data_IF_717107054134
#
_entry.id   IF_717107054134
#
_cell.length_a   1.000
_cell.length_b   1.000
_cell.length_c   1.000
_cell.angle_alpha   90.00
_cell.angle_beta   90.00
_cell.angle_gamma   90.00
#
_symmetry.space_group_name_H-M   'P 1'
#
loop_
_entity.id
_entity.type
_entity.pdbx_description
1 polymer ?
#
# COMPACT_ATOMS: atom_id res chain seq x y z
N UNK A 1 4.02 11.12 16.78
CA UNK A 1 4.97 10.89 15.35
C UNK A 1 6.44 11.83 15.68
N UNK A 2 6.81 12.85 16.12
CA UNK A 2 7.74 13.43 15.80
C UNK A 2 8.82 12.53 16.93
N UNK A 3 9.10 11.96 17.57
CA UNK A 3 10.01 11.08 18.25
C UNK A 3 10.26 10.06 17.02
N UNK A 4 9.17 9.39 16.74
CA UNK A 4 9.60 8.52 15.43
C UNK A 4 10.12 8.76 14.19
N UNK A 5 10.02 9.91 14.07
CA UNK A 5 10.52 10.87 12.38
C UNK A 5 12.41 11.06 12.96
N UNK A 6 12.71 11.50 14.00
CA UNK A 6 13.85 11.49 14.33
C UNK A 6 14.36 10.42 14.67
N UNK A 7 13.89 9.28 15.20
CA UNK A 7 14.48 8.24 15.43
C UNK A 7 14.42 7.29 13.92
N UNK A 8 13.29 7.51 13.28
CA UNK A 8 14.32 7.24 11.55
C UNK A 8 15.67 7.47 11.34
N UNK A 9 15.79 8.98 11.70
CA UNK A 9 17.06 9.45 10.76
C UNK A 9 16.68 9.80 9.28
N UNK A 10 17.86 9.45 8.15
CA UNK A 10 17.53 9.91 7.24
C UNK A 10 16.68 8.80 6.46
N UNK A 11 16.27 7.42 6.77
CA UNK A 11 15.27 6.39 6.30
C UNK A 11 14.01 7.30 5.71
N UNK A 12 13.71 6.72 4.45
CA UNK A 12 12.25 7.11 3.68
C UNK A 12 11.54 6.66 5.06
N UNK A 13 10.20 7.63 5.18
CA UNK A 13 8.87 7.04 6.09
C UNK A 13 7.63 6.96 4.97
N UNK A 14 7.33 5.89 5.43
CA UNK A 14 5.69 5.69 5.24
C UNK A 14 4.85 5.47 6.06
N UNK A 15 3.51 6.28 6.08
CA UNK A 15 2.60 6.85 6.56
C UNK A 15 1.60 5.38 6.47
N UNK A 16 1.14 4.15 6.98
CA UNK A 16 0.86 3.38 6.30
C UNK A 16 -0.79 3.66 7.23
N UNK A 17 -1.65 2.38 6.23
CA UNK A 17 -2.88 2.71 6.30
C UNK A 17 -3.62 3.01 7.44
N UNK A 18 -3.06 3.39 8.88
CA UNK A 18 -3.82 3.95 9.83
C UNK A 18 -4.52 5.68 9.30
N UNK A 19 -4.17 5.33 8.40
CA UNK A 19 -4.87 7.03 7.28
C UNK A 19 -6.20 6.55 6.61
N UNK A 20 -6.37 5.68 6.45
CA UNK A 20 -7.76 5.16 6.24
C UNK A 20 -9.16 5.29 7.16
N UNK A 21 -8.00 5.57 8.61
CA UNK A 21 -9.15 5.21 9.82
C UNK A 21 -9.01 6.81 10.03
N UNK A 22 -8.92 7.30 9.52
CA UNK A 22 -9.29 9.09 10.08
C UNK A 22 -10.61 9.62 10.19
N UNK A 23 -10.70 10.44 10.53
CA UNK A 23 -12.16 10.87 10.36
C UNK A 23 -12.58 11.80 9.62
N UNK A 24 -11.12 12.64 8.97
CA UNK A 24 -11.21 13.90 8.23
C UNK A 24 -9.84 13.67 7.45
N UNK A 25 -9.60 13.05 5.97
CA UNK A 25 -8.05 12.99 5.46
C UNK A 25 -8.09 13.97 4.44
N UNK A 26 -8.68 15.45 4.33
CA UNK A 26 -8.05 16.53 4.16
C UNK A 26 -7.27 16.95 5.49
N UNK A 27 -7.81 17.29 6.58
CA UNK A 27 -6.88 17.61 7.64
C UNK A 27 -5.90 16.47 8.57
N UNK A 28 -6.25 15.47 7.79
CA UNK A 28 -4.68 13.91 8.24
C UNK A 28 -3.87 14.43 7.15
N UNK A 29 -4.39 14.91 5.74
CA UNK A 29 -3.20 15.06 4.83
C UNK A 29 -1.77 16.39 5.47
N UNK A 30 -2.61 17.40 5.85
CA UNK A 30 -2.10 18.40 6.31
C UNK A 30 -1.41 18.37 7.33
N UNK A 31 -1.76 17.61 8.11
CA UNK A 31 -1.13 17.11 9.32
C UNK A 31 0.16 16.67 9.28
N UNK A 32 0.01 15.64 8.29
CA UNK A 32 1.09 15.15 8.18
C UNK A 32 2.14 15.65 7.09
N UNK A 33 2.06 16.50 6.04
CA UNK A 33 2.59 17.89 5.81
C UNK A 33 3.35 18.56 6.61
N UNK A 34 2.59 18.92 7.50
CA UNK A 34 2.91 19.81 8.97
C UNK A 34 4.27 19.36 9.79
N UNK A 35 4.57 18.26 9.41
CA UNK A 35 5.76 16.61 9.80
C UNK A 35 7.09 16.84 9.36
N UNK A 36 7.45 18.74 8.36
CA UNK A 36 8.38 18.47 8.06
C UNK A 36 8.81 17.87 6.20
N UNK A 37 7.99 17.71 5.90
CA UNK A 37 8.20 16.38 4.76
C UNK A 37 9.23 15.70 4.47
N UNK A 38 9.09 14.95 6.22
CA UNK A 38 9.74 13.55 6.22
C UNK A 38 9.11 12.36 6.18
N UNK A 39 7.59 12.71 6.17
CA UNK A 39 6.67 11.63 5.94
C UNK A 39 6.80 11.47 4.14
N UNK A 40 7.40 10.44 3.27
CA UNK A 40 7.46 10.53 1.97
C UNK A 40 6.40 9.93 1.48
N UNK A 41 5.38 9.12 1.36
CA UNK A 41 4.44 8.38 1.32
C UNK A 41 3.23 7.87 2.01
N UNK A 42 2.19 8.01 1.64
CA UNK A 42 1.10 7.68 2.29
C UNK A 42 0.05 6.55 1.92
N UNK A 43 0.38 5.43 2.40
CA UNK A 43 -0.26 3.91 2.00
C UNK A 43 -1.76 4.30 2.66
N UNK A 44 -2.64 3.56 1.51
CA UNK A 44 -3.79 4.34 1.50
C UNK A 44 -4.79 3.69 0.28
N UNK A 45 -5.83 2.89 1.28
CA UNK A 45 -7.46 2.69 0.71
C UNK A 45 -8.36 3.28 0.20
N UNK A 46 -7.79 5.18 0.32
CA UNK A 46 -8.88 6.03 0.39
C UNK A 46 -9.48 5.71 1.19
N UNK A 47 -9.70 5.08 2.62
CA UNK A 47 -10.70 5.07 3.35
C UNK A 47 -11.71 3.57 3.39
N UNK A 48 -11.62 3.13 1.94
CA UNK A 48 -12.57 2.07 1.41
C UNK A 48 -11.13 0.50 2.45
N UNK A 49 -12.44 -0.56 2.35
CA UNK A 49 -11.42 -1.54 3.08
C UNK A 49 -10.51 -2.19 1.95
N UNK A 50 -10.93 -1.85 0.88
CA UNK A 50 -10.19 -2.16 -0.58
C UNK A 50 -10.65 -1.71 -1.69
N UNK A 51 -9.72 -1.99 -2.54
CA UNK A 51 -9.92 -1.48 -4.02
C UNK A 51 -11.26 -2.02 -4.94
N UNK A 52 -11.20 -3.20 -4.26
CA UNK A 52 -12.42 -4.27 -5.30
C UNK A 52 -13.50 -3.86 -4.69
N UNK A 53 -13.67 -3.18 -3.89
CA UNK A 53 -15.13 -2.17 -3.09
C UNK A 53 -15.59 -1.21 -3.49
N UNK A 54 -16.95 -1.22 -4.11
CA UNK A 54 -17.69 0.11 -4.98
C UNK A 54 -17.29 0.89 -4.00
N UNK A 55 -17.26 2.27 -4.96
CA UNK A 55 -16.74 3.29 -4.49
C UNK A 55 -15.29 3.97 -4.28
N UNK A 56 -14.93 2.79 -4.01
CA UNK A 56 -13.03 3.47 -3.59
C UNK A 56 -12.72 3.94 -4.79
N UNK A 57 -12.45 4.36 -6.04
CA UNK A 57 -12.22 4.86 -6.87
C UNK A 57 -12.66 6.22 -7.13
N UNK A 58 -13.68 6.00 -6.45
CA UNK A 58 -14.36 7.63 -6.16
C UNK A 58 -13.51 8.42 -4.75
N UNK A 59 -13.56 7.54 -4.04
CA UNK A 59 -12.53 8.12 -2.83
C UNK A 59 -11.38 8.64 -3.04
N UNK A 60 -10.86 7.45 -4.09
CA UNK A 60 -9.47 8.09 -4.12
C UNK A 60 -9.13 8.96 -4.96
N UNK A 61 -9.78 9.55 -5.70
CA UNK A 61 -10.22 10.80 -6.95
C UNK A 61 -9.84 11.54 -5.50
N UNK A 62 -11.12 11.76 -4.98
CA UNK A 62 -11.09 12.58 -3.51
C UNK A 62 -10.41 12.99 -3.09
N UNK A 63 -9.28 11.76 -2.40
CA UNK A 63 -7.80 12.30 -2.00
C UNK A 63 -6.74 12.98 -3.05
N UNK A 64 -7.04 12.34 -4.24
CA UNK A 64 -5.80 13.21 -5.48
C UNK A 64 -6.31 14.44 -5.46
N UNK A 65 -7.77 15.33 -5.37
CA UNK A 65 -8.05 16.46 -5.05
C UNK A 65 -7.63 17.01 -3.87
N UNK A 66 -7.83 16.59 -2.58
CA UNK A 66 -7.23 17.10 -1.63
C UNK A 66 -5.60 17.74 -1.78
N UNK A 67 -5.27 16.21 -2.51
CA UNK A 67 -3.23 16.76 -2.45
C UNK A 67 -3.07 17.67 -3.21
N UNK A 68 -3.92 17.67 -4.38
CA UNK A 68 -4.03 18.52 -5.31
C UNK A 68 -3.90 19.73 -4.84
N UNK A 69 -5.28 20.54 -3.89
CA UNK A 69 -5.30 21.48 -3.38
C UNK A 69 -4.28 21.80 -2.42
N UNK A 70 -3.62 20.50 -1.94
CA UNK A 70 -2.85 21.26 -0.82
C UNK A 70 -1.21 21.47 -1.53
N UNK A 71 -1.38 20.72 -2.78
CA UNK A 71 0.14 21.38 -3.70
C UNK A 71 0.13 22.25 -4.02
N UNK A 72 -1.43 23.35 -4.48
CA UNK A 72 -1.41 24.96 -4.61
C UNK A 72 -0.78 25.97 -3.67
N UNK A 73 -1.51 25.35 -2.27
CA UNK A 73 -0.93 25.95 -1.12
C UNK A 73 0.40 26.76 -1.19
N UNK A 74 1.18 25.94 -1.78
CA UNK A 74 3.00 26.66 -1.17
C UNK A 74 3.09 27.01 -2.19
N UNK A 75 3.72 28.18 -1.64
CA UNK A 75 3.71 29.49 -2.26
C UNK A 75 5.48 29.69 -2.22
N UNK A 76 6.16 29.62 -0.84
CA UNK A 76 6.83 29.96 0.52
C UNK A 76 7.83 28.67 0.94
N UNK A 77 7.65 27.78 0.58
CA UNK A 77 8.60 26.99 1.61
C UNK A 77 8.75 25.78 0.70
N UNK A 78 9.60 24.91 0.69
CA UNK A 78 9.99 23.45 -0.17
C UNK A 78 9.30 22.40 0.97
N UNK A 79 8.25 22.40 0.87
CA UNK A 79 7.26 21.27 2.11
C UNK A 79 7.09 20.34 1.11
N UNK A 80 8.06 19.04 1.14
CA UNK A 80 7.98 18.09 0.24
C UNK A 80 6.81 17.53 0.50
N UNK A 81 5.67 17.31 -0.71
CA UNK A 81 4.49 15.90 -0.24
C UNK A 81 4.77 14.83 -0.03
N UNK A 82 3.60 14.07 0.84
CA UNK A 82 4.24 12.68 0.56
C UNK A 82 3.15 12.27 -0.52
N UNK A 83 4.16 11.52 -1.22
CA UNK A 83 3.18 10.70 -2.50
C UNK A 83 2.06 9.89 -2.34
N UNK A 84 1.39 9.36 -2.63
CA UNK A 84 -0.12 8.12 -2.78
C UNK A 84 0.25 7.41 -2.99
N UNK A 85 0.75 6.34 -2.27
CA UNK A 85 0.59 4.56 -2.42
C UNK A 85 -0.71 4.08 -2.38
N UNK A 86 -1.33 3.48 -3.28
CA UNK A 86 -2.76 2.68 -3.39
C UNK A 86 -2.24 1.31 -3.04
N UNK A 87 -3.08 0.88 -1.48
CA UNK A 87 -2.65 -0.85 -1.15
C UNK A 87 -4.00 -1.32 -0.81
N UNK A 88 -4.14 -2.23 -0.19
CA UNK A 88 -5.18 -3.57 0.03
C UNK A 88 -6.33 -3.65 -1.51
N UNK A 89 -5.75 -4.81 -1.41
CA UNK A 89 -6.93 -5.46 -2.47
C UNK A 89 -6.20 -4.55 -4.21
N UNK A 90 -5.42 -4.05 -4.43
CA UNK A 90 -4.91 -4.15 -5.53
C UNK A 90 -4.48 -5.38 -6.39
N UNK A 91 -5.42 -5.24 -7.03
CA UNK A 91 -4.96 -6.98 -7.86
C UNK A 91 -5.02 -5.96 -10.02
N UNK A 92 -4.45 -7.17 -10.89
CA UNK A 92 -4.77 -6.68 -12.04
C UNK A 92 -6.13 -6.18 -12.72
N UNK A 93 -6.80 -6.68 -11.59
CA UNK A 93 -8.41 -6.20 -12.18
C UNK A 93 -8.78 -4.79 -11.51
N UNK A 94 -8.29 -4.30 -10.81
CA UNK A 94 -8.68 -2.78 -10.44
C UNK A 94 -7.35 -1.81 -11.05
N UNK A 95 -6.21 -2.43 -11.33
CA UNK A 95 -4.85 -1.38 -11.34
C UNK A 95 -5.43 -0.57 -12.36
N UNK A 96 -5.60 -0.92 -14.01
CA UNK A 96 -5.53 0.03 -15.18
C UNK A 96 -6.85 1.05 -14.64
N UNK A 97 -7.49 1.11 -14.09
CA UNK A 97 -8.58 2.43 -13.55
C UNK A 97 -7.34 2.92 -11.98
N UNK A 98 -6.78 2.57 -11.20
CA UNK A 98 -6.05 2.87 -10.55
C UNK A 98 -4.93 3.96 -11.11
N UNK A 99 -4.06 3.31 -12.14
CA UNK A 99 -3.46 3.85 -12.77
C UNK A 99 -3.81 5.07 -14.08
N UNK A 100 -5.19 4.86 -14.59
CA UNK A 100 -5.55 6.27 -14.88
C UNK A 100 -5.63 7.39 -14.36
N UNK A 101 -6.28 7.02 -12.92
CA UNK A 101 -6.42 8.28 -11.94
C UNK A 101 -4.90 8.88 -11.05
N UNK A 102 -3.95 7.74 -11.04
CA UNK A 102 -2.51 7.71 -9.96
C UNK A 102 -2.07 8.98 -11.29
N UNK A 103 -1.13 8.10 -12.30
CA UNK A 103 -0.36 8.98 -13.29
C UNK A 103 -0.11 10.01 -13.33
N UNK A 104 -1.37 10.92 -13.65
CA UNK A 104 -1.13 12.30 -13.91
C UNK A 104 -0.53 12.94 -12.50
N UNK A 105 -1.06 12.51 -11.29
CA UNK A 105 -0.33 13.29 -10.20
C UNK A 105 0.77 12.72 -10.03
N UNK A 106 1.00 11.58 -10.11
CA UNK A 106 2.61 10.81 -10.15
C UNK A 106 3.57 11.84 -11.05
N UNK A 107 3.35 12.12 -12.25
CA UNK A 107 3.64 12.90 -13.09
C UNK A 107 4.04 14.15 -12.93
N UNK A 108 2.90 14.96 -12.26
CA UNK A 108 3.08 16.76 -11.53
C UNK A 108 4.19 16.29 -10.21
N UNK A 109 4.36 15.60 -9.45
CA UNK A 109 4.88 14.77 -8.57
C UNK A 109 6.44 15.03 -8.93
N UNK A 110 6.61 14.03 -10.24
CA UNK A 110 7.94 13.90 -10.82
C UNK A 110 8.78 15.21 -11.38
N UNK A 111 7.83 15.76 -12.09
CA UNK A 111 8.57 17.47 -12.95
C UNK A 111 8.31 18.51 -11.06
N UNK A 112 7.49 18.50 -9.78
CA UNK A 112 8.13 19.49 -9.13
C UNK A 112 9.25 18.66 -8.18
N UNK A 113 9.69 17.50 -8.27
CA UNK A 113 10.51 17.17 -7.05
C UNK A 113 11.76 16.01 -7.97
N UNK A 114 11.81 15.85 -8.96
CA UNK A 114 12.30 14.82 -9.81
C UNK A 114 14.15 14.59 -9.84
N UNK A 115 13.95 16.36 -10.14
CA UNK A 115 15.33 16.55 -9.70
C UNK A 115 16.16 16.57 -8.46
N UNK A 116 15.14 15.79 -6.95
CA UNK A 116 15.83 15.94 -5.78
C UNK A 116 16.18 15.38 -5.65
N UNK A 117 17.91 14.85 -5.83
CA UNK A 117 19.16 14.30 -5.31
C UNK A 117 19.11 13.15 -4.20
N UNK A 118 17.99 13.77 -3.14
CA UNK A 118 17.92 13.28 -1.79
C UNK A 118 16.75 12.41 -2.25
N UNK A 119 16.35 11.70 -3.19
CA UNK A 119 15.40 9.87 -3.22
C UNK A 119 16.10 8.87 -2.90
N UNK A 120 17.48 8.89 -2.08
CA UNK A 120 18.26 7.59 -1.46
C UNK A 120 19.48 7.56 -2.68
N UNK A 121 20.89 7.30 -1.78
CA UNK A 121 21.41 6.59 -2.66
C UNK A 121 21.47 5.11 -2.52
N UNK A 122 20.62 4.59 -3.71
CA UNK A 122 20.95 3.56 -4.25
C UNK A 122 20.23 3.42 -5.41
N UNK A 123 21.09 3.53 -6.46
CA UNK A 123 20.66 2.94 -8.38
C UNK A 123 19.93 3.44 -8.84
N UNK A 124 19.80 4.21 -9.97
CA UNK A 124 19.27 4.15 -11.16
C UNK A 124 18.06 5.94 -10.94
N UNK A 125 18.78 6.78 -11.15
CA UNK A 125 17.59 7.87 -11.29
C UNK A 125 16.25 7.66 -12.41
N UNK A 126 15.77 6.40 -12.67
CA UNK A 126 14.78 6.32 -13.22
C UNK A 126 13.78 7.16 -12.85
N UNK A 127 12.67 7.96 -13.88
CA UNK A 127 12.16 8.64 -12.97
C UNK A 127 10.85 7.97 -12.34
N UNK A 128 10.78 7.58 -11.13
CA UNK A 128 9.84 6.70 -10.30
C UNK A 128 8.31 7.16 -10.60
N UNK A 129 7.67 6.51 -11.57
CA UNK A 129 6.03 6.77 -12.20
C UNK A 129 4.94 6.37 -11.29
N UNK A 130 5.55 6.16 -9.97
CA UNK A 130 4.59 6.13 -8.85
C UNK A 130 5.00 4.66 -7.98
N UNK A 131 3.98 4.38 -7.01
CA UNK A 131 4.31 3.30 -6.49
C UNK A 131 2.93 2.53 -5.89
N UNK A 132 3.03 1.49 -6.20
CA UNK A 132 1.48 0.55 -5.38
C UNK A 132 1.95 -0.51 -4.39
N UNK A 133 0.73 -0.55 -3.67
CA UNK A 133 1.53 -1.83 -2.56
C UNK A 133 0.63 -2.99 -3.03
N UNK A 134 0.93 -3.98 -3.08
CA UNK A 134 0.09 -5.50 -3.04
C UNK A 134 0.44 -6.40 -2.88
N UNK A 135 0.16 -7.67 -2.03
CA UNK A 135 0.27 -8.95 -1.17
C UNK A 135 0.84 -9.62 -2.42
N UNK A 136 0.19 -9.76 -3.79
CA UNK A 136 0.41 -10.60 -4.39
C UNK A 136 0.37 -11.99 -3.97
N UNK A 137 -0.21 -12.21 -2.95
CA UNK A 137 -0.22 -13.36 -2.00
C UNK A 137 -1.47 -14.16 -2.62
N UNK A 138 -1.69 -15.72 -1.84
CA UNK A 138 -2.17 -16.67 -1.45
C UNK A 138 -2.06 -17.30 -0.43
N UNK A 139 -2.92 -18.00 0.18
CA UNK A 139 -3.29 -18.93 1.13
C UNK A 139 -2.82 -20.41 0.24
N UNK A 140 -1.70 -21.19 1.04
CA UNK A 140 -1.77 -22.84 0.27
C UNK A 140 -1.83 -23.32 1.30
N UNK A 141 -2.81 -24.97 1.31
CA UNK A 141 -1.74 -25.97 1.97
C UNK A 141 -0.77 -26.16 2.15
N UNK A 142 0.45 -26.25 3.10
CA UNK A 142 1.45 -27.15 3.07
C UNK A 142 1.54 -28.32 2.93
N UNK A 143 2.05 -29.27 2.01
CA UNK A 143 1.92 -30.63 1.68
C UNK A 143 2.68 -31.32 2.97
N UNK A 144 2.43 -32.76 3.03
CA UNK A 144 3.39 -33.73 3.73
C UNK A 144 4.47 -33.09 4.38
N UNK A 145 5.21 -33.00 2.96
CA UNK A 145 6.90 -32.94 3.29
C UNK A 145 7.40 -31.60 4.05
N UNK A 146 6.21 -30.71 3.75
CA UNK A 146 6.68 -29.19 4.30
C UNK A 146 6.00 -28.76 5.64
N UNK A 147 4.91 -29.94 6.03
CA UNK A 147 4.01 -29.42 7.32
C UNK A 147 4.67 -30.60 8.28
N UNK A 148 5.65 -31.36 7.76
CA UNK A 148 6.27 -32.37 8.86
C UNK A 148 5.43 -32.99 9.64
N UNK A 149 5.72 -33.47 10.60
CA UNK A 149 5.42 -33.88 11.65
C UNK A 149 3.38 -33.27 11.98
N UNK A 150 3.43 -31.70 11.19
CA UNK A 150 1.37 -31.57 12.04
C UNK A 150 0.78 -31.63 10.88
N UNK A 151 1.16 -32.07 10.11
CA UNK A 151 -0.38 -32.66 9.24
C UNK A 151 -0.43 -33.89 9.14
N UNK A 152 0.20 -34.72 10.20
CA UNK A 152 0.17 -36.31 9.85
C UNK A 152 -0.14 -36.53 11.35
N UNK A 153 -0.17 -35.87 12.53
CA UNK A 153 -0.53 -36.35 13.48
C UNK A 153 -1.18 -35.33 14.35
N UNK A 154 -1.18 -33.68 14.26
CA UNK A 154 -1.43 -32.91 15.09
C UNK A 154 -2.73 -32.25 14.58
N UNK A 155 -3.35 -32.39 13.37
CA UNK A 155 -4.18 -31.34 12.71
C UNK A 155 -5.33 -32.76 13.11
N UNK A 156 -6.30 -31.90 13.83
CA UNK A 156 -7.72 -33.03 13.92
C UNK A 156 -8.71 -32.01 13.46
N UNK A 157 -9.67 -33.39 12.62
CA UNK A 157 -10.76 -31.94 12.55
C UNK A 157 -11.74 -31.33 13.23
N UNK A 158 -11.88 -29.52 13.40
CA UNK A 158 -12.53 -29.07 14.18
C UNK A 158 -11.36 -28.44 14.80
N UNK A 159 -10.33 -28.72 15.22
CA UNK A 159 -8.97 -28.08 15.83
C UNK A 159 -8.64 -26.62 14.83
N UNK A 160 -8.12 -25.68 15.27
CA UNK A 160 -7.45 -24.78 14.95
C UNK A 160 -7.20 -23.48 15.72
N UNK A 161 -6.50 -22.56 15.53
CA UNK A 161 -5.62 -21.59 16.41
C UNK A 161 -6.88 -20.03 16.62
N UNK A 162 -8.06 -20.67 16.32
CA UNK A 162 -8.69 -19.57 16.86
C UNK A 162 -8.72 -18.53 15.43
N UNK A 163 -8.21 -18.43 14.21
CA UNK A 163 -8.23 -17.62 13.06
C UNK A 163 -9.55 -17.34 11.88
N UNK A 164 -10.98 -18.70 12.94
CA UNK A 164 -11.46 -18.74 12.07
C UNK A 164 -12.56 -19.20 12.73
N UNK A 165 -13.98 -19.02 12.60
CA UNK A 165 -15.46 -19.33 13.51
C UNK A 165 -15.87 -20.34 13.15
N UNK A 166 -15.71 -21.16 12.23
CA UNK A 166 -16.62 -21.93 10.86
C UNK A 166 -15.62 -23.22 11.53
N UNK A 167 -16.24 -24.24 9.94
CA UNK A 167 -15.07 -25.35 10.17
C UNK A 167 -15.00 -25.68 8.60
N UNK A 168 -15.32 -25.10 7.67
CA UNK A 168 -15.71 -25.10 6.04
C UNK A 168 -13.97 -24.91 5.40
N UNK A 169 -14.13 -25.42 4.12
CA UNK A 169 -12.60 -25.85 3.72
C UNK A 169 -11.83 -24.61 3.57
N UNK A 170 -11.91 -23.30 3.22
CA UNK A 170 -11.72 -22.19 3.53
C UNK A 170 -11.02 -21.83 4.68
N UNK A 171 -11.85 -22.41 5.48
CA UNK A 171 -11.32 -21.34 6.87
C UNK A 171 -10.41 -22.46 7.66
N UNK A 172 -10.65 -23.82 6.78
CA UNK A 172 -9.56 -24.51 7.29
C UNK A 172 -8.03 -24.04 6.97
N UNK A 173 -8.40 -23.50 5.87
CA UNK A 173 -7.04 -23.05 4.53
C UNK A 173 -6.37 -21.89 5.67
N UNK A 174 -7.25 -20.61 6.35
CA UNK A 174 -6.73 -20.27 6.86
C UNK A 174 -5.95 -20.46 8.20
N UNK A 175 -6.56 -21.93 8.82
CA UNK A 175 -6.42 -22.12 10.30
C UNK A 175 -5.17 -22.99 10.19
N UNK A 176 -4.36 -23.09 8.97
CA UNK A 176 -3.31 -23.94 8.51
C UNK A 176 -2.49 -24.36 7.91
N UNK A 177 -3.46 -23.35 6.58
CA UNK A 177 -2.20 -22.86 5.95
C UNK A 177 -1.29 -21.95 5.43
N UNK A 178 -0.53 -21.58 5.27
CA UNK A 178 0.60 -20.43 4.75
C UNK A 178 0.30 -19.49 3.77
N UNK A 179 0.42 -18.06 4.05
CA UNK A 179 0.34 -17.42 3.53
C UNK A 179 1.67 -17.15 2.98
N UNK A 180 1.78 -17.17 1.44
CA UNK A 180 2.91 -16.95 0.60
C UNK A 180 2.41 -15.84 -0.53
N UNK A 181 3.58 -15.26 -1.10
CA UNK A 181 3.43 -14.77 -2.35
C UNK A 181 3.96 -15.45 -3.44
N UNK A 182 3.15 -15.15 -4.53
CA UNK A 182 2.92 -15.80 -5.71
C UNK A 182 3.49 -15.23 -6.85
N UNK A 183 4.65 -15.60 -7.58
CA UNK A 183 5.18 -14.75 -8.42
C UNK A 183 4.56 -14.34 -9.63
N UNK A 184 3.65 -15.20 -9.80
CA UNK A 184 2.34 -15.07 -10.88
C UNK A 184 1.74 -14.19 -11.19
N UNK A 185 1.16 -13.14 -9.98
CA UNK A 185 0.28 -12.64 -9.44
C UNK A 185 1.28 -11.24 -9.36
N UNK A 186 2.39 -11.43 -8.68
CA UNK A 186 2.99 -10.08 -9.23
C UNK A 186 3.79 -9.73 -10.24
N UNK A 187 3.82 -10.57 -11.43
CA UNK A 187 3.79 -10.90 -12.07
C UNK A 187 3.09 -10.41 -13.70
N UNK A 188 1.76 -10.57 -12.81
CA UNK A 188 0.44 -10.06 -13.97
C UNK A 188 0.33 -8.69 -13.41
N UNK A 189 0.84 -8.17 -12.34
CA UNK A 189 0.78 -6.68 -12.17
C UNK A 189 1.80 -5.72 -12.59
N UNK A 190 3.35 -6.70 -12.50
CA UNK A 190 3.96 -5.78 -12.78
C UNK A 190 4.25 -5.47 -14.40
N UNK A 191 3.56 -6.10 -15.50
CA UNK A 191 3.31 -6.45 -16.84
C UNK A 191 2.09 -5.34 -16.84
N UNK A 192 1.65 -5.01 -16.00
CA UNK A 192 0.42 -3.80 -16.64
C UNK A 192 1.18 -2.58 -16.13
N UNK A 193 2.33 -2.70 -15.22
CA UNK A 193 3.03 -0.99 -15.16
C UNK A 193 3.70 -0.37 -15.73
N UNK A 194 4.53 -1.84 -16.57
CA UNK A 194 5.21 -2.00 -17.82
C UNK A 194 4.75 -1.59 -19.03
N UNK A 195 3.82 -0.81 -19.28
CA UNK A 195 2.70 -0.77 -20.56
C UNK A 195 2.87 0.20 -20.60
#
# INVERSE_FOLDING_TARGET
>A
MARLIEAAGDLAITFHRAFDMVLDQAQAYEDILSLGGRITRILTSAGSKNFGEAGAMKKMKDLIIIQRQSLSKVTNSPRRHPRLMPGSGVTPDVLPELLDLLSPIWDEFNHRYGSDSNLGHGRDAEAVLGEIHLSGGCWYMPGPEESGYVALVARKKGMGFGLAATTDDEEETKNWGRWRVVGEKVGAVRSLVDR
#
